data_IF_456769167810
#
_entry.id   IF_456769167810
#
_cell.length_a   1.000
_cell.length_b   1.000
_cell.length_c   1.000
_cell.angle_alpha   90.00
_cell.angle_beta   90.00
_cell.angle_gamma   90.00
#
_symmetry.space_group_name_H-M   'P 1'
#
loop_
_entity.id
_entity.type
_entity.pdbx_description
1 polymer ?
#
# COMPACT_ATOMS: atom_id res chain seq x y z
N UNK A 1 4.68 -9.25 -11.50
CA UNK A 1 4.02 -8.84 -10.52
C UNK A 1 2.74 -7.92 -10.29
N UNK A 2 1.77 -8.32 -9.24
CA UNK A 2 0.58 -7.02 -8.98
C UNK A 2 0.95 -6.27 -8.21
N UNK A 3 0.50 -5.10 -8.06
CA UNK A 3 0.61 -3.75 -7.17
C UNK A 3 -0.76 -3.25 -7.02
N UNK A 4 -1.47 -2.77 -6.08
CA UNK A 4 -2.51 -2.19 -5.69
C UNK A 4 -2.07 -1.42 -4.69
N UNK A 5 -2.24 -0.09 -4.62
CA UNK A 5 -2.49 0.96 -4.11
C UNK A 5 -4.06 1.69 -4.51
N UNK A 6 -4.11 1.20 -3.03
CA UNK A 6 -5.84 2.63 -2.25
C UNK A 6 -5.73 3.36 -1.73
N UNK A 7 -6.13 4.29 -1.97
CA UNK A 7 -6.39 5.68 -1.05
C UNK A 7 -8.05 5.09 -0.35
N UNK A 8 -8.15 5.61 1.08
CA UNK A 8 -9.30 5.32 1.95
C UNK A 8 -8.94 6.35 3.16
N UNK A 9 -10.19 6.65 4.05
CA UNK A 9 -10.14 7.06 4.97
C UNK A 9 -10.07 5.70 6.06
N UNK A 10 -9.39 6.05 7.44
CA UNK A 10 -8.73 5.21 8.07
C UNK A 10 -9.80 4.64 8.90
N UNK A 11 -9.67 3.57 9.46
CA UNK A 11 -10.35 3.10 10.44
C UNK A 11 -10.38 3.30 11.64
N UNK A 12 -11.08 3.16 13.06
CA UNK A 12 -10.51 3.89 14.34
C UNK A 12 -9.56 3.30 14.60
N UNK A 13 -9.40 1.94 14.29
CA UNK A 13 -8.05 0.99 14.87
C UNK A 13 -7.11 1.49 14.08
N UNK A 14 -7.09 1.54 12.49
CA UNK A 14 -5.82 2.25 12.14
C UNK A 14 -5.17 3.45 12.72
N UNK A 15 -6.11 4.59 12.97
CA UNK A 15 -5.65 5.68 13.71
C UNK A 15 -5.29 5.54 15.13
N UNK A 16 -5.72 4.40 15.70
CA UNK A 16 -4.66 4.35 17.11
C UNK A 16 -3.54 3.88 16.83
N UNK A 17 -3.34 2.75 16.05
CA UNK A 17 -2.07 2.21 15.79
C UNK A 17 -1.29 3.06 15.48
N UNK A 18 -1.46 3.74 14.05
CA UNK A 18 -0.64 4.29 13.49
C UNK A 18 -0.05 5.71 13.96
N UNK A 19 -0.70 6.29 15.14
CA UNK A 19 -0.83 7.75 15.59
C UNK A 19 -1.12 8.69 14.90
N UNK A 20 -2.24 8.64 13.92
CA UNK A 20 -2.68 9.57 12.73
C UNK A 20 -4.41 10.44 13.23
N UNK A 21 -3.88 11.53 12.48
CA UNK A 21 -5.53 12.17 13.30
C UNK A 21 -6.59 11.31 12.18
N UNK A 22 -8.09 11.12 12.49
CA UNK A 22 -9.06 10.78 11.54
C UNK A 22 -9.18 11.35 10.23
N UNK A 23 -8.53 12.63 10.15
CA UNK A 23 -8.82 13.03 8.57
C UNK A 23 -7.75 12.76 7.66
N UNK A 24 -6.67 12.17 7.94
CA UNK A 24 -5.51 11.73 7.49
C UNK A 24 -6.45 10.57 6.71
N UNK A 25 -5.77 10.43 5.15
CA UNK A 25 -6.26 9.16 4.91
C UNK A 25 -5.17 8.28 5.09
N UNK A 26 -5.34 7.09 4.51
CA UNK A 26 -4.30 5.93 4.59
C UNK A 26 -4.41 5.54 2.99
N UNK A 27 -2.73 4.76 2.62
CA UNK A 27 -2.82 4.42 1.45
C UNK A 27 -2.64 2.35 1.99
N UNK A 28 -3.32 1.92 1.36
CA UNK A 28 -3.04 0.73 1.26
C UNK A 28 -2.79 0.13 0.30
N UNK A 29 -1.80 -0.43 0.68
CA UNK A 29 -1.05 -1.19 -0.46
C UNK A 29 -1.05 -2.41 -0.39
N UNK A 30 -0.98 -3.21 -1.50
CA UNK A 30 -0.96 -4.86 -1.87
C UNK A 30 -0.05 -4.93 -2.56
N UNK A 31 1.05 -5.84 -2.79
CA UNK A 31 1.81 -6.47 -3.53
C UNK A 31 1.93 -7.86 -4.05
N UNK A 32 1.88 -8.96 -4.62
CA UNK A 32 2.48 -9.71 -5.14
C UNK A 32 3.39 -10.08 -6.32
N UNK A 33 4.21 -11.25 -5.78
CA UNK A 33 5.57 -11.40 -6.78
C UNK A 33 5.38 -12.69 -6.86
N UNK A 34 4.94 -13.18 -8.18
CA UNK A 34 4.82 -14.84 -8.54
C UNK A 34 5.74 -14.66 -9.44
N UNK A 35 6.19 -16.68 -9.74
CA UNK A 35 7.02 -16.95 -10.19
C UNK A 35 6.38 -16.79 -11.69
N UNK A 36 6.66 -17.48 -12.76
CA UNK A 36 6.18 -17.82 -14.12
C UNK A 36 5.25 -19.06 -14.49
N UNK A 37 5.22 -19.65 -13.33
CA UNK A 37 4.20 -20.51 -12.74
C UNK A 37 2.85 -19.92 -12.50
N UNK A 38 2.83 -19.08 -11.71
CA UNK A 38 1.55 -17.87 -10.83
C UNK A 38 1.84 -18.11 -9.61
N UNK A 39 2.96 -18.82 -9.09
CA UNK A 39 2.74 -19.54 -7.41
C UNK A 39 3.49 -18.37 -7.14
N UNK A 40 3.10 -17.83 -5.66
CA UNK A 40 3.10 -16.84 -5.18
C UNK A 40 4.50 -16.89 -4.38
N UNK A 41 5.64 -16.22 -4.60
CA UNK A 41 6.94 -16.32 -4.00
C UNK A 41 7.00 -15.07 -3.07
N UNK A 42 6.11 -14.16 -3.00
CA UNK A 42 6.26 -12.87 -2.26
C UNK A 42 4.75 -12.45 -1.50
N UNK A 43 4.34 -11.58 -0.98
CA UNK A 43 3.06 -10.96 -0.24
C UNK A 43 3.11 -9.73 0.85
N UNK A 44 3.09 -8.88 0.41
CA UNK A 44 2.98 -7.15 1.00
C UNK A 44 1.97 -6.88 1.37
N UNK A 45 1.22 -6.79 2.17
CA UNK A 45 0.23 -5.88 2.95
C UNK A 45 0.51 -4.94 3.43
N UNK A 46 0.08 -3.92 3.51
CA UNK A 46 0.67 -3.10 4.55
C UNK A 46 -0.13 -1.63 3.91
N UNK A 47 -0.22 -0.80 5.45
CA UNK A 47 -1.60 0.25 5.92
C UNK A 47 -0.43 1.22 5.82
N UNK A 48 -0.25 2.25 5.65
CA UNK A 48 0.09 3.70 5.68
C UNK A 48 -0.36 4.99 5.80
N UNK A 49 0.28 6.23 6.59
CA UNK A 49 -0.80 7.83 6.38
C UNK A 49 -0.25 8.05 5.30
N UNK A 50 -1.34 8.29 4.77
CA UNK A 50 -1.04 9.13 3.27
C UNK A 50 -0.30 10.34 2.97
N UNK A 51 -0.56 10.79 4.40
CA UNK A 51 0.46 12.49 4.53
C UNK A 51 2.20 11.85 4.91
N UNK A 52 2.56 10.84 5.32
CA UNK A 52 3.84 10.86 5.71
C UNK A 52 4.47 9.81 4.13
N UNK A 53 3.91 9.21 3.01
CA UNK A 53 4.09 8.54 1.81
C UNK A 53 4.39 9.15 1.13
N UNK A 54 5.18 8.97 0.32
CA UNK A 54 4.98 9.69 -1.04
C UNK A 54 5.27 8.22 -1.97
N UNK A 55 4.38 8.22 -3.01
CA UNK A 55 4.60 7.44 -4.21
C UNK A 55 5.30 7.70 -5.30
N UNK A 56 6.46 6.70 -5.72
CA UNK A 56 7.06 6.89 -7.06
C UNK A 56 6.68 6.07 -8.21
N UNK A 57 6.18 6.37 -9.13
CA UNK A 57 6.11 5.32 -10.25
C UNK A 57 6.87 5.95 -11.18
N UNK A 58 7.86 4.49 -11.31
CA UNK A 58 9.32 4.77 -12.31
C UNK A 58 8.54 3.99 -13.25
N UNK A 59 8.26 4.94 -14.70
CA UNK A 59 7.53 3.71 -16.26
C UNK A 59 9.10 4.15 -16.62
N UNK A 60 9.60 2.39 -17.13
CA UNK A 60 10.57 2.78 -18.64
C UNK A 60 10.20 3.38 -19.78
N UNK A 61 10.44 4.06 -20.32
CA UNK A 61 10.74 4.84 -21.74
C UNK A 61 11.92 3.70 -22.55
N UNK A 62 10.50 2.97 -23.29
CA UNK A 62 11.62 2.09 -24.30
C UNK A 62 11.23 2.74 -25.45
#
# INVERSE_FOLDING_TARGET
MIEQITARMPTTDEVKKLGMPKSTSVLDVYAAVRDPGGHPLAVLAVVLPGDRLELEDAYPID
#
